data_IF_408560630120
#
_entry.id   IF_408560630120
#
_cell.length_a   1.000
_cell.length_b   1.000
_cell.length_c   1.000
_cell.angle_alpha   90.00
_cell.angle_beta   90.00
_cell.angle_gamma   90.00
#
_symmetry.space_group_name_H-M   'P 1'
#
loop_
_entity.id
_entity.type
_entity.pdbx_description
1 polymer ?
#
# COMPACT_ATOMS: atom_id res chain seq x y z
N UNK A 1 -16.51 -26.06 -3.71
CA UNK A 1 -15.04 -26.33 -4.85
C UNK A 1 -14.18 -24.45 -4.37
N UNK A 2 -14.72 -23.79 -4.05
CA UNK A 2 -13.98 -22.55 -3.49
C UNK A 2 -13.50 -22.81 -2.68
N UNK A 3 -13.82 -22.71 -1.46
CA UNK A 3 -13.49 -22.73 -0.39
C UNK A 3 -12.07 -23.92 0.15
N UNK A 4 -12.34 -25.06 -0.75
CA UNK A 4 -11.35 -25.94 -1.24
C UNK A 4 -10.14 -25.61 -1.48
N UNK A 5 -10.21 -24.96 -2.85
CA UNK A 5 -8.82 -24.16 -3.88
C UNK A 5 -8.16 -22.72 -3.33
N UNK A 6 -9.48 -22.25 -2.13
CA UNK A 6 -8.75 -20.95 -1.36
C UNK A 6 -7.78 -21.80 -0.24
N UNK A 7 -8.13 -23.17 0.30
CA UNK A 7 -7.94 -23.59 1.22
C UNK A 7 -6.33 -24.01 0.52
N UNK A 8 -6.11 -24.67 -0.56
CA UNK A 8 -5.28 -25.23 -1.06
C UNK A 8 -4.14 -24.21 -1.42
N UNK A 9 -4.74 -22.84 -1.80
CA UNK A 9 -3.92 -21.54 -2.37
C UNK A 9 -3.33 -20.59 -1.20
N UNK A 10 -4.07 -21.34 0.14
CA UNK A 10 -3.49 -20.07 1.50
C UNK A 10 -4.18 -18.66 1.83
N UNK A 11 -5.14 -19.26 0.78
CA UNK A 11 -5.64 -17.54 0.96
C UNK A 11 -7.06 -17.63 1.94
N UNK A 12 -7.16 -18.87 2.63
CA UNK A 12 -8.42 -18.79 3.43
C UNK A 12 -7.79 -19.04 5.11
N UNK A 13 -6.35 -18.70 5.12
CA UNK A 13 -5.96 -18.13 6.16
C UNK A 13 -6.51 -16.54 6.65
N UNK A 14 -6.08 -16.20 8.39
CA UNK A 14 -6.40 -15.42 8.73
C UNK A 14 -4.89 -14.77 8.40
N UNK A 15 -4.80 -13.68 8.25
CA UNK A 15 -3.69 -12.91 8.04
C UNK A 15 -3.45 -11.81 8.87
N UNK A 16 -2.64 -11.82 10.23
CA UNK A 16 -2.62 -10.21 11.19
C UNK A 16 -1.58 -9.56 10.03
N UNK A 17 -2.26 -8.59 10.17
CA UNK A 17 -1.25 -7.53 9.32
C UNK A 17 -1.02 -6.49 10.37
N UNK A 18 0.64 -5.72 10.44
CA UNK A 18 0.77 -4.43 11.09
C UNK A 18 0.82 -3.57 10.00
N UNK A 19 0.28 -2.42 10.66
CA UNK A 19 0.39 -1.21 10.02
C UNK A 19 0.95 -0.20 11.06
N UNK A 20 2.64 0.09 9.60
CA UNK A 20 3.75 1.16 10.64
C UNK A 20 3.41 1.83 9.47
N UNK A 21 3.47 3.07 10.67
CA UNK A 21 2.79 4.50 10.63
C UNK A 21 1.48 4.94 10.35
N UNK A 22 0.76 5.85 11.13
CA UNK A 22 0.00 5.93 10.81
C UNK A 22 -0.25 7.46 10.39
N UNK A 23 0.10 8.32 9.57
CA UNK A 23 -0.22 9.35 8.54
C UNK A 23 -1.39 9.37 8.12
N UNK A 24 -1.59 10.45 7.09
CA UNK A 24 -3.25 10.22 7.02
C UNK A 24 -3.74 8.99 6.05
N UNK A 25 -2.67 8.09 5.03
CA UNK A 25 -2.70 7.02 3.92
C UNK A 25 -2.85 5.84 5.28
N UNK A 26 -2.04 5.84 6.47
CA UNK A 26 -2.50 4.27 7.53
C UNK A 26 -3.52 5.10 8.13
N UNK A 27 -3.74 6.03 8.71
CA UNK A 27 -5.18 5.54 9.45
C UNK A 27 -6.59 5.39 8.28
N UNK A 28 -6.32 6.00 6.92
CA UNK A 28 -7.15 5.63 6.39
C UNK A 28 -7.50 4.00 5.40
N UNK A 29 -6.42 3.41 5.49
CA UNK A 29 -5.75 2.11 5.55
C UNK A 29 -6.49 0.87 7.07
N UNK A 30 -6.55 1.73 7.85
CA UNK A 30 -6.68 1.44 9.03
C UNK A 30 -8.27 0.87 9.14
N UNK A 31 -8.96 2.20 8.71
CA UNK A 31 -10.49 1.97 7.94
C UNK A 31 -11.24 1.32 7.00
N UNK A 32 -10.63 0.52 6.28
CA UNK A 32 -10.76 0.11 5.08
C UNK A 32 -11.20 -1.51 5.34
N UNK A 33 -12.21 -1.71 5.09
CA UNK A 33 -12.90 -2.60 5.75
C UNK A 33 -12.95 -3.97 4.47
N UNK A 34 -12.49 -3.43 3.12
CA UNK A 34 -12.15 -4.57 2.32
C UNK A 34 -11.01 -5.37 2.61
N UNK A 35 -10.04 -5.55 3.72
CA UNK A 35 -9.10 -6.62 4.05
C UNK A 35 -9.91 -7.77 4.72
N UNK A 36 -11.00 -7.19 5.94
CA UNK A 36 -11.60 -8.38 6.43
C UNK A 36 -12.01 -8.88 5.46
N UNK A 37 -13.18 -8.40 4.00
CA UNK A 37 -13.33 -9.53 3.44
C UNK A 37 -12.57 -10.22 2.48
N UNK A 38 -11.69 -10.17 2.75
CA UNK A 38 -10.60 -10.85 2.40
C UNK A 38 -9.49 -11.83 3.02
N UNK A 39 -9.51 -11.62 3.90
CA UNK A 39 -8.90 -12.73 5.53
C UNK A 39 -7.78 -12.17 5.57
N UNK A 40 -7.58 -10.82 6.22
CA UNK A 40 -6.83 -10.12 6.26
C UNK A 40 -7.38 -9.12 7.99
N UNK A 41 -6.84 -9.18 8.82
CA UNK A 41 -7.21 -8.12 9.60
C UNK A 41 -5.81 -7.67 10.55
N UNK A 42 -6.18 -6.08 10.82
CA UNK A 42 -5.31 -5.46 11.47
C UNK A 42 -4.62 -6.03 12.86
N UNK A 43 -3.75 -6.33 12.89
CA UNK A 43 -3.36 -6.79 14.66
C UNK A 43 -2.30 -6.11 15.36
N UNK A 44 -1.80 -5.23 14.60
CA UNK A 44 -0.87 -4.00 15.29
C UNK A 44 -0.57 -2.72 14.56
N UNK A 45 -0.72 -1.54 15.37
CA UNK A 45 -0.29 -0.37 15.05
C UNK A 45 0.85 0.14 15.48
N UNK A 46 2.23 0.71 14.43
CA UNK A 46 3.14 1.29 15.17
C UNK A 46 3.41 2.44 14.39
N UNK A 47 3.95 4.04 14.99
CA UNK A 47 4.49 5.05 14.86
C UNK A 47 5.62 5.56 15.69
N UNK A 48 6.16 6.41 15.21
CA UNK A 48 7.18 7.49 16.05
C UNK A 48 6.88 8.38 16.51
N UNK A 49 5.27 9.05 16.56
CA UNK A 49 5.38 9.75 16.66
C UNK A 49 4.68 10.19 18.12
N UNK A 50 4.83 10.52 19.22
CA UNK A 50 5.01 10.69 20.66
C UNK A 50 3.25 10.98 20.34
N UNK A 51 2.65 11.69 20.06
CA UNK A 51 1.05 12.17 19.89
C UNK A 51 0.01 11.35 19.36
N UNK A 52 0.93 10.24 18.57
CA UNK A 52 -0.21 8.96 18.19
C UNK A 52 0.06 7.68 19.20
N UNK A 53 0.84 7.45 19.47
CA UNK A 53 1.37 6.50 20.13
C UNK A 53 0.50 6.50 21.86
N UNK A 54 0.14 5.83 21.86
CA UNK A 54 -1.02 5.58 22.48
C UNK A 54 -2.85 5.29 22.66
N UNK A 55 -2.57 6.20 21.28
CA UNK A 55 -3.89 6.14 20.97
C UNK A 55 -4.59 4.76 20.47
N UNK A 56 -6.10 4.72 20.92
CA UNK A 56 -7.28 3.80 20.83
C UNK A 56 -7.76 3.41 19.37
N UNK A 57 -7.19 2.65 18.61
CA UNK A 57 -8.35 2.61 17.55
C UNK A 57 -9.04 1.63 17.63
N UNK A 58 -10.36 1.25 17.87
CA UNK A 58 -11.23 0.16 18.75
C UNK A 58 -10.40 -1.04 18.81
N UNK A 59 -10.14 -0.86 20.09
CA UNK A 59 -9.08 -2.15 21.01
C UNK A 59 -7.58 -1.72 20.46
N UNK A 60 -7.28 -1.36 19.42
CA UNK A 60 -5.54 -1.07 18.72
C UNK A 60 -5.02 -0.43 19.42
N UNK A 61 -4.19 -0.34 20.20
CA UNK A 61 -3.14 0.71 20.85
C UNK A 61 -1.95 0.83 19.92
N UNK A 62 -1.76 2.04 19.65
CA UNK A 62 -0.43 2.70 18.76
C UNK A 62 0.89 2.39 19.59
N UNK A 63 1.48 1.24 19.20
CA UNK A 63 3.04 1.38 19.96
C UNK A 63 3.68 1.98 19.19
N UNK A 64 4.54 2.37 20.08
CA UNK A 64 6.16 3.01 19.23
C UNK A 64 6.95 1.69 18.39
N UNK A 65 8.00 1.90 17.51
CA UNK A 65 8.15 1.31 16.53
C UNK A 65 9.06 0.17 17.43
N UNK A 66 9.72 0.80 18.30
CA UNK A 66 10.41 -0.10 18.88
C UNK A 66 9.91 -1.21 20.03
N UNK A 67 9.09 -1.36 19.85
CA UNK A 67 8.14 -2.60 20.57
C UNK A 67 7.94 -3.41 19.59
N UNK A 68 8.15 -3.23 18.21
CA UNK A 68 7.84 -4.18 16.93
C UNK A 68 8.42 -5.87 17.07
N UNK A 69 9.51 -6.15 17.96
CA UNK A 69 10.20 -7.29 17.95
C UNK A 69 9.04 -7.84 18.68
N UNK A 70 8.63 -7.16 19.59
CA UNK A 70 7.59 -8.07 20.94
C UNK A 70 6.42 -8.20 20.39
N UNK A 71 5.61 -7.16 19.69
CA UNK A 71 4.35 -7.23 19.53
C UNK A 71 4.14 -8.05 18.43
N UNK A 72 4.97 -8.47 17.29
CA UNK A 72 5.10 -9.11 16.12
C UNK A 72 5.31 -10.15 16.55
N UNK A 73 6.02 -10.60 17.44
CA UNK A 73 6.20 -12.19 17.98
C UNK A 73 4.82 -12.37 18.28
N UNK A 74 4.42 -12.04 19.43
CA UNK A 74 3.67 -12.26 20.47
C UNK A 74 2.15 -12.42 19.74
N UNK A 75 1.99 -11.95 18.36
CA UNK A 75 0.16 -11.57 17.57
C UNK A 75 0.45 -12.66 16.40
N UNK A 76 2.00 -13.27 16.16
CA UNK A 76 2.18 -14.08 14.83
C UNK A 76 2.19 -13.19 13.54
N UNK A 77 2.59 -11.92 13.16
CA UNK A 77 2.58 -10.88 12.27
C UNK A 77 3.48 -11.20 11.11
N UNK A 78 3.15 -11.41 10.02
CA UNK A 78 4.48 -11.94 9.19
C UNK A 78 4.09 -10.86 7.96
N UNK A 79 2.47 -10.10 7.61
CA UNK A 79 2.94 -9.30 6.95
C UNK A 79 2.42 -8.07 7.43
N UNK A 80 3.48 -6.82 6.90
CA UNK A 80 3.05 -5.52 7.49
C UNK A 80 2.90 -4.55 6.17
N UNK A 81 2.33 -3.51 6.29
CA UNK A 81 1.73 -1.90 5.69
C UNK A 81 3.14 -0.87 6.19
N UNK A 82 3.93 -0.65 5.14
CA UNK A 82 5.13 0.69 5.28
C UNK A 82 4.11 1.72 5.05
N UNK A 83 3.70 3.12 5.66
CA UNK A 83 3.46 3.98 5.20
C UNK A 83 4.16 4.84 6.24
N UNK A 84 5.42 5.23 5.75
CA UNK A 84 6.46 6.52 6.74
C UNK A 84 6.66 7.35 5.71
N UNK A 85 7.39 8.77 6.03
CA UNK A 85 7.74 9.37 4.70
C UNK A 85 9.49 8.39 4.40
N UNK A 86 9.42 8.84 3.31
CA UNK A 86 10.56 8.09 1.86
C UNK A 86 12.26 8.43 2.79
N UNK A 87 12.41 9.21 3.70
CA UNK A 87 13.76 9.50 4.49
C UNK A 87 14.06 8.75 5.55
N UNK A 88 12.86 7.99 5.97
CA UNK A 88 12.36 6.68 7.52
C UNK A 88 12.04 5.45 6.76
N UNK A 89 11.54 5.42 5.55
CA UNK A 89 11.12 3.80 4.62
C UNK A 89 12.48 3.09 4.89
N UNK A 90 13.56 2.97 4.70
CA UNK A 90 14.58 2.25 4.65
C UNK A 90 14.87 1.62 6.11
N UNK A 91 15.03 2.45 6.74
CA UNK A 91 15.48 2.33 8.25
C UNK A 91 13.93 1.37 9.03
N UNK A 92 12.99 2.12 8.84
CA UNK A 92 12.14 1.15 9.63
C UNK A 92 11.40 0.16 9.00
N UNK A 93 12.32 -0.64 7.00
CA UNK A 93 11.65 -1.80 6.65
C UNK A 93 12.96 -2.74 7.24
N UNK A 94 14.28 -2.29 7.46
CA UNK A 94 15.28 -3.21 8.10
C UNK A 94 15.00 -3.34 9.73
N UNK A 95 14.64 -2.60 10.34
CA UNK A 95 13.45 -3.29 11.86
C UNK A 95 12.24 -4.06 11.74
N UNK A 96 11.56 -3.82 10.66
CA UNK A 96 10.46 -4.91 9.96
C UNK A 96 11.27 -5.92 9.71
N UNK A 97 12.00 -5.97 8.89
CA UNK A 97 12.93 -7.32 8.61
C UNK A 97 13.02 -8.16 10.02
N UNK A 98 14.03 -7.08 10.71
CA UNK A 98 14.38 -7.98 11.85
C UNK A 98 13.74 -8.56 12.87
N UNK A 99 12.64 -8.45 12.70
CA UNK A 99 11.47 -8.44 13.31
C UNK A 99 10.57 -9.89 13.17
N UNK A 100 11.19 -9.92 11.76
CA UNK A 100 10.59 -11.65 11.74
C UNK A 100 9.43 -10.93 10.07
N UNK A 101 9.06 -9.99 9.70
CA UNK A 101 8.07 -9.66 8.96
C UNK A 101 8.32 -10.53 7.31
N UNK A 102 8.30 -11.20 6.90
CA UNK A 102 8.28 -11.25 5.13
C UNK A 102 7.71 -11.15 3.97
N UNK A 103 6.68 -9.96 4.30
CA UNK A 103 5.98 -9.67 3.43
C UNK A 103 5.70 -7.89 3.94
N UNK A 104 6.24 -7.18 2.87
CA UNK A 104 5.84 -5.84 3.14
C UNK A 104 5.27 -5.02 2.23
N UNK A 105 3.94 -4.58 2.19
CA UNK A 105 3.02 -4.00 1.20
C UNK A 105 3.80 -2.10 1.35
N UNK A 106 4.70 -1.27 0.76
CA UNK A 106 5.31 -0.41 0.38
C UNK A 106 4.63 0.51 -0.06
N UNK A 107 4.39 1.74 0.54
CA UNK A 107 3.42 2.97 0.23
C UNK A 107 4.26 4.02 0.24
N UNK A 108 5.52 3.63 0.54
CA UNK A 108 6.80 4.79 1.08
C UNK A 108 7.22 5.20 -0.80
N UNK A 109 7.70 6.22 -1.05
CA UNK A 109 7.71 6.80 -2.14
C UNK A 109 9.42 6.55 -3.06
N UNK A 110 10.07 5.21 -2.27
CA UNK A 110 11.17 5.01 -2.52
C UNK A 110 11.57 3.56 -2.35
N UNK A 111 12.14 2.50 -3.40
CA UNK A 111 12.26 1.50 -3.14
C UNK A 111 13.24 1.01 -1.70
N UNK A 112 12.46 -0.48 -1.42
CA UNK A 112 13.13 -1.08 -0.33
C UNK A 112 14.50 -1.38 -0.74
N UNK A 113 15.83 -1.92 0.04
CA UNK A 113 15.99 -3.22 -0.27
C UNK A 113 16.32 -3.92 1.01
N UNK A 114 15.81 -5.54 0.53
CA UNK A 114 15.33 -6.70 1.53
C UNK A 114 16.18 -7.55 0.96
N UNK A 115 16.17 -8.23 2.38
CA UNK A 115 17.15 -9.92 2.25
C UNK A 115 16.45 -11.04 1.00
N UNK A 116 16.55 -12.00 0.50
CA UNK A 116 15.89 -12.27 -0.61
C UNK A 116 14.90 -13.26 -0.02
N UNK A 117 14.37 -13.64 1.36
CA UNK A 117 13.57 -14.14 1.84
C UNK A 117 12.43 -12.95 2.04
N UNK A 118 12.35 -11.97 2.26
CA UNK A 118 11.15 -11.45 2.28
C UNK A 118 10.87 -10.77 1.12
N UNK A 119 9.58 -10.57 0.73
CA UNK A 119 8.93 -10.08 -0.17
C UNK A 119 8.05 -8.78 -0.13
N UNK A 120 8.40 -7.78 -1.41
CA UNK A 120 8.03 -6.42 -1.43
C UNK A 120 6.86 -6.31 -2.15
N UNK A 121 5.75 -5.54 -1.86
CA UNK A 121 5.03 -5.05 -3.30
C UNK A 121 5.09 -3.61 -3.05
N UNK A 122 5.82 -2.96 -4.08
CA UNK A 122 5.64 -1.23 -4.32
C UNK A 122 4.44 -0.76 -4.33
N UNK A 123 3.53 0.03 -3.69
CA UNK A 123 2.17 0.76 -4.01
C UNK A 123 3.03 2.35 -4.87
N UNK A 124 2.68 2.50 -5.86
CA UNK A 124 2.80 4.17 -6.18
C UNK A 124 1.84 4.74 -7.09
N UNK A 125 1.18 5.28 -6.22
CA UNK A 125 -0.07 5.80 -6.53
C UNK A 125 0.07 6.92 -7.79
N UNK A 126 1.23 7.96 -7.58
CA UNK A 126 1.70 8.57 -8.64
C UNK A 126 1.83 8.33 -9.91
N UNK A 127 2.57 7.18 -9.94
CA UNK A 127 2.82 6.20 -11.18
C UNK A 127 1.61 5.71 -11.87
N UNK A 128 1.02 5.26 -11.36
CA UNK A 128 -0.98 4.97 -11.91
C UNK A 128 -1.43 5.94 -12.04
N UNK A 129 -1.36 7.81 -11.58
CA UNK A 129 -2.19 8.73 -12.32
C UNK A 129 -1.02 9.19 -13.43
N UNK A 130 0.22 8.86 -14.04
CA UNK A 130 0.66 9.44 -14.20
C UNK A 130 0.39 8.72 -15.95
N UNK A 131 0.12 7.20 -15.71
CA UNK A 131 -0.33 6.40 -16.31
C UNK A 131 -1.59 6.89 -17.08
N UNK A 132 -3.02 6.95 -15.98
CA UNK A 132 -4.02 7.65 -16.69
C UNK A 132 -3.99 8.80 -17.17
N UNK A 133 -2.99 9.79 -16.36
CA UNK A 133 -2.87 11.00 -17.56
C UNK A 133 -2.45 10.76 -19.33
N UNK A 134 -1.61 10.00 -18.98
CA UNK A 134 -1.06 9.35 -20.37
C UNK A 134 -2.37 8.77 -21.44
N UNK A 135 -2.89 8.21 -20.61
CA UNK A 135 -4.11 7.71 -21.59
C UNK A 135 -5.20 8.59 -21.81
N UNK A 136 -5.58 9.51 -21.18
CA UNK A 136 -6.40 11.02 -21.42
C UNK A 136 -5.70 11.56 -22.06
N UNK A 137 -4.36 12.07 -22.73
CA UNK A 137 -3.82 12.96 -23.57
C UNK A 137 -3.87 12.17 -24.46
N UNK A 138 -3.38 10.59 -24.83
CA UNK A 138 -3.74 10.22 -25.82
C UNK A 138 -5.16 10.03 -26.89
N UNK A 139 -6.49 9.85 -25.78
CA UNK A 139 -7.31 10.49 -26.76
C UNK A 139 -7.65 11.19 -26.73
N UNK A 140 -7.59 12.49 -26.62
CA UNK A 140 -7.77 13.77 -26.43
C UNK A 140 -6.85 14.22 -27.95
N UNK A 141 -5.83 13.75 -27.93
CA UNK A 141 -4.97 13.61 -29.14
C UNK A 141 -5.43 13.63 -30.57
N UNK A 142 -6.44 12.24 -30.11
CA UNK A 142 -6.80 11.32 -31.30
C UNK A 142 -8.11 12.60 -32.05
N UNK A 143 -8.79 12.28 -30.72
CA UNK A 143 -10.28 13.75 -31.48
C UNK A 143 -9.52 14.88 -31.94
N UNK A 144 -8.30 15.57 -31.21
CA UNK A 144 -8.11 16.72 -32.16
C UNK A 144 -7.91 16.16 -33.70
N UNK A 145 -7.14 15.20 -33.83
CA UNK A 145 -6.44 14.93 -35.36
C UNK A 145 -7.94 14.75 -36.30
N UNK A 146 -9.46 14.29 -35.38
CA UNK A 146 -10.50 14.21 -36.30
C UNK A 146 -10.90 15.77 -36.42
N UNK A 147 -11.17 16.80 -35.96
CA UNK A 147 -11.37 17.76 -35.77
C UNK A 147 -10.56 19.06 -36.65
N UNK A 148 -9.23 18.59 -36.97
CA UNK A 148 -8.44 19.19 -38.00
C UNK A 148 -8.65 18.89 -39.79
N UNK A 149 -8.88 17.66 -39.60
CA UNK A 149 -8.78 17.09 -41.12
C UNK A 149 -10.87 17.65 -41.70
N UNK A 150 -11.58 17.88 -41.12
CA UNK A 150 -12.69 18.72 -41.14
C UNK A 150 -12.65 20.59 -42.03
N UNK A 151 -11.53 20.81 -41.38
CA UNK A 151 -11.27 22.19 -41.26
C UNK A 151 -10.85 22.87 -42.55
N UNK A 152 -10.30 21.52 -43.35
CA UNK A 152 -9.30 21.78 -44.79
C UNK A 152 -9.89 22.07 -45.89
N UNK A 153 -11.19 21.56 -45.66
CA UNK A 153 -12.25 21.25 -46.85
C UNK A 153 -13.05 22.68 -47.43
N UNK A 154 -12.81 23.56 -46.47
CA UNK A 154 -14.01 25.07 -46.81
C UNK A 154 -13.35 26.02 -47.27
N UNK A 155 -12.19 25.38 -48.28
CA UNK A 155 -11.94 26.56 -48.47
C UNK A 155 -11.11 26.83 -50.11
N UNK A 156 -11.77 25.71 -50.92
CA UNK A 156 -11.67 25.67 -52.48
C UNK A 156 -12.75 26.10 -53.42
N UNK A 157 -13.64 26.47 -52.49
CA UNK A 157 -14.83 27.38 -54.09
C UNK A 157 -15.11 28.99 -53.84
N UNK A 158 -13.86 29.49 -54.49
CA UNK A 158 -14.13 30.80 -54.96
C UNK A 158 -13.45 31.22 -55.62
#
# INVERSE_FOLDING_TARGET
MIAALRHILGIDRDWPLAIVGLGNLGRALLKYRGFRSRGFHIAALFDNDPAKIGEDHDGLIVEPIEAMPRVVAARHVSLAILSVPADAAQRVADQMVACGILGILNFAPVPLSVPPAVNVVAVDLSVQLEHLAYKVQNTQGGISFAGSTLRSHHHSLE
#
